data_IF_610447406645
#
_entry.id   IF_610447406645
#
_cell.length_a   1.000
_cell.length_b   1.000
_cell.length_c   1.000
_cell.angle_alpha   90.00
_cell.angle_beta   90.00
_cell.angle_gamma   90.00
#
_symmetry.space_group_name_H-M   'P 1'
#
loop_
_entity.id
_entity.type
_entity.pdbx_description
1 polymer ?
#
# COMPACT_ATOMS: atom_id res chain seq x y z
N UNK A 1 -17.87 -1.11 -15.18
CA UNK A 1 -16.80 0.32 -15.35
C UNK A 1 -15.75 -1.06 -16.50
N UNK A 2 -15.10 0.28 -17.72
CA UNK A 2 -14.39 -0.59 -18.11
C UNK A 2 -12.97 -1.48 -17.69
N UNK A 3 -12.79 -0.81 -16.60
CA UNK A 3 -11.61 -1.84 -16.10
C UNK A 3 -11.59 -2.88 -15.56
N UNK A 4 -13.03 -2.96 -14.95
CA UNK A 4 -13.15 -4.50 -14.43
C UNK A 4 -13.95 -5.06 -15.54
N UNK A 5 -14.63 -4.67 -16.67
CA UNK A 5 -14.54 -5.62 -17.30
C UNK A 5 -13.35 -6.22 -18.77
N UNK A 6 -12.44 -5.19 -18.39
CA UNK A 6 -11.19 -5.49 -19.06
C UNK A 6 -10.48 -6.70 -18.04
N UNK A 7 -10.35 -6.96 -16.75
CA UNK A 7 -9.60 -7.36 -16.10
C UNK A 7 -10.78 -9.03 -16.43
N UNK A 8 -11.84 -8.70 -16.01
CA UNK A 8 -12.64 -10.18 -16.47
C UNK A 8 -12.48 -10.57 -17.60
N UNK A 9 -12.16 -10.32 -18.61
CA UNK A 9 -11.55 -10.67 -20.10
C UNK A 9 -10.27 -11.19 -19.74
N UNK A 10 -9.60 -10.51 -19.66
CA UNK A 10 -7.98 -11.23 -19.00
C UNK A 10 -8.07 -12.46 -18.14
N UNK A 11 -8.99 -12.59 -17.49
CA UNK A 11 -8.62 -13.40 -16.46
C UNK A 11 -9.24 -14.47 -17.03
N UNK A 12 -10.30 -14.77 -18.14
CA UNK A 12 -11.44 -15.91 -18.38
C UNK A 12 -10.42 -16.24 -19.89
N UNK A 13 -9.47 -15.30 -20.14
CA UNK A 13 -8.24 -16.08 -21.12
C UNK A 13 -7.60 -17.24 -21.00
N UNK A 14 -7.94 -17.79 -21.89
CA UNK A 14 -7.19 -19.19 -21.69
C UNK A 14 -5.66 -18.92 -22.40
N UNK A 15 -4.79 -18.63 -21.84
CA UNK A 15 -3.06 -18.15 -21.81
C UNK A 15 -3.26 -16.94 -21.29
N UNK A 16 -1.79 -16.36 -21.43
CA UNK A 16 -0.98 -15.09 -20.98
C UNK A 16 -2.05 -13.91 -21.32
N UNK A 17 -2.49 -13.36 -20.33
CA UNK A 17 -3.11 -12.00 -20.66
C UNK A 17 -2.30 -10.91 -19.62
N UNK A 18 -2.41 -10.00 -20.76
CA UNK A 18 -2.23 -8.33 -20.20
C UNK A 18 -3.14 -7.46 -19.98
N UNK A 19 -3.65 -7.55 -18.97
CA UNK A 19 -3.98 -5.44 -19.03
C UNK A 19 -3.06 -4.06 -19.02
N UNK A 20 -3.09 -3.99 -20.62
CA UNK A 20 -2.62 -2.65 -20.49
C UNK A 20 -3.76 -1.38 -20.69
N UNK A 21 -3.76 -0.30 -19.33
CA UNK A 21 -4.01 0.50 -19.17
C UNK A 21 -3.35 1.78 -20.61
N UNK A 22 -4.16 1.89 -21.94
CA UNK A 22 -3.39 3.07 -22.44
C UNK A 22 -2.85 4.35 -22.04
N UNK A 23 -1.87 5.13 -22.84
CA UNK A 23 -1.42 6.83 -22.52
C UNK A 23 -2.34 7.12 -21.98
N UNK A 24 -2.39 7.91 -20.78
CA UNK A 24 -3.52 8.99 -21.06
C UNK A 24 -3.43 9.84 -18.97
N UNK A 25 -4.68 10.37 -19.05
CA UNK A 25 -4.98 10.49 -17.87
C UNK A 25 -6.41 10.05 -17.83
N UNK A 26 -7.09 8.69 -17.05
CA UNK A 26 -8.52 8.64 -16.82
C UNK A 26 -8.86 8.78 -15.41
N UNK A 27 -10.08 9.16 -15.54
CA UNK A 27 -10.55 9.20 -13.78
C UNK A 27 -11.40 8.28 -13.81
N UNK A 28 -10.66 7.40 -12.71
CA UNK A 28 -11.43 6.00 -12.18
C UNK A 28 -11.55 5.83 -10.64
N UNK A 29 -13.27 5.86 -10.28
CA UNK A 29 -13.81 6.01 -9.19
C UNK A 29 -13.19 3.82 -8.67
N UNK A 30 -13.87 3.80 -7.02
CA UNK A 30 -13.26 2.09 -6.83
C UNK A 30 -12.95 1.58 -7.79
N UNK A 31 -12.50 0.60 -7.91
CA UNK A 31 -12.51 -0.75 -8.42
C UNK A 31 -11.70 -2.20 -7.95
N UNK A 32 -12.31 -3.12 -8.02
CA UNK A 32 -12.11 -4.26 -7.38
C UNK A 32 -11.70 -5.37 -8.66
N UNK A 33 -10.06 -5.35 -8.21
CA UNK A 33 -9.71 -6.51 -9.55
C UNK A 33 -9.52 -7.87 -8.75
N UNK A 34 -10.44 -8.95 -8.81
CA UNK A 34 -10.93 -9.94 -7.84
C UNK A 34 -10.23 -11.50 -8.58
N UNK A 35 -9.57 -12.01 -8.19
CA UNK A 35 -9.60 -13.48 -8.29
C UNK A 35 -10.36 -14.17 -8.11
N UNK A 36 -10.22 -15.86 -8.60
CA UNK A 36 -9.11 -16.38 -9.19
C UNK A 36 -8.71 -15.85 -10.60
N UNK A 37 -7.54 -16.14 -10.95
CA UNK A 37 -7.28 -15.08 -12.60
C UNK A 37 -6.46 -16.08 -13.14
N UNK A 38 -6.31 -17.07 -12.97
CA UNK A 38 -5.45 -18.03 -13.59
C UNK A 38 -4.56 -17.76 -14.76
N UNK A 39 -5.22 -16.66 -15.68
CA UNK A 39 -4.17 -16.21 -16.99
C UNK A 39 -3.28 -15.08 -16.54
N UNK A 40 -3.17 -14.52 -15.49
CA UNK A 40 -2.51 -13.39 -15.37
C UNK A 40 -1.26 -13.15 -15.41
N UNK A 41 -0.91 -12.27 -16.75
CA UNK A 41 0.38 -12.08 -17.02
C UNK A 41 0.59 -10.44 -16.64
N UNK A 42 1.34 -9.77 -16.55
CA UNK A 42 2.00 -8.47 -16.17
C UNK A 42 0.65 -7.67 -16.60
N UNK A 43 0.64 -6.94 -15.71
CA UNK A 43 -0.57 -5.90 -15.84
C UNK A 43 0.21 -4.27 -15.75
N UNK A 44 0.09 -3.79 -16.88
CA UNK A 44 0.20 -2.21 -16.93
C UNK A 44 -0.25 -1.13 -16.66
N UNK A 45 -0.23 -0.12 -15.42
CA UNK A 45 -1.63 0.44 -15.09
C UNK A 45 -1.28 1.99 -14.80
N UNK A 46 -1.71 3.06 -15.55
CA UNK A 46 -2.03 4.13 -15.29
C UNK A 46 -3.43 5.11 -14.99
N UNK A 47 -3.51 5.56 -13.77
CA UNK A 47 -4.84 6.05 -13.08
C UNK A 47 -4.93 7.27 -12.29
N UNK A 48 -5.78 7.55 -12.11
CA UNK A 48 -6.08 9.38 -11.76
C UNK A 48 -7.63 8.98 -11.05
N UNK A 49 -7.17 9.56 -9.64
CA UNK A 49 -8.61 9.26 -8.49
C UNK A 49 -9.67 9.79 -8.93
N UNK A 50 -10.70 9.27 -9.30
CA UNK A 50 -12.66 10.14 -9.17
C UNK A 50 -12.64 11.30 -7.99
N UNK A 51 -13.01 12.53 -8.00
CA UNK A 51 -13.16 13.35 -6.49
C UNK A 51 -14.62 13.32 -6.15
N UNK A 52 -15.13 12.43 -6.94
CA UNK A 52 -16.69 12.03 -6.08
C UNK A 52 -16.52 11.09 -5.50
N UNK A 53 -16.59 11.56 -3.91
CA UNK A 53 -16.11 10.94 -2.96
C UNK A 53 -17.89 10.28 -2.38
N UNK A 54 -18.95 10.17 -3.14
CA UNK A 54 -20.29 9.78 -2.83
C UNK A 54 -19.71 8.13 -3.91
N UNK A 55 -18.83 8.13 -4.48
CA UNK A 55 -18.47 6.92 -5.17
C UNK A 55 -17.77 5.89 -4.19
N UNK A 56 -17.60 6.55 -2.99
CA UNK A 56 -16.47 5.27 -2.54
C UNK A 56 -17.28 4.46 -1.49
N UNK A 57 -17.86 3.68 -1.74
CA UNK A 57 -18.54 2.90 -0.55
C UNK A 57 -17.53 1.98 0.05
N UNK A 58 -16.35 2.96 -0.07
CA UNK A 58 -15.36 1.74 1.29
C UNK A 58 -14.21 2.90 1.29
N UNK A 59 -12.96 2.06 2.25
CA UNK A 59 -11.77 3.01 2.51
C UNK A 59 -11.10 2.83 1.54
N UNK A 60 -11.17 2.15 0.18
CA UNK A 60 -10.22 1.91 -0.68
C UNK A 60 -10.53 2.57 -2.37
N UNK A 61 -9.07 2.63 -2.86
CA UNK A 61 -9.68 3.37 -4.38
C UNK A 61 -9.41 1.87 -5.17
N UNK A 62 -8.04 1.59 -5.28
CA UNK A 62 -7.75 0.07 -6.54
C UNK A 62 -7.41 -0.96 -5.41
N UNK A 63 -8.08 -2.10 -6.05
CA UNK A 63 -8.05 -3.84 -4.67
C UNK A 63 -7.95 -4.37 -5.65
N UNK A 64 -6.37 -5.21 -5.45
CA UNK A 64 -6.50 -6.84 -6.29
C UNK A 64 -6.47 -7.37 -4.58
N UNK A 65 -7.59 -8.95 -4.88
CA UNK A 65 -7.90 -9.36 -4.14
C UNK A 65 -8.16 -10.68 -4.34
N UNK A 66 -7.19 -11.66 -3.56
CA UNK A 66 -7.36 -13.03 -3.81
C UNK A 66 -6.69 -13.54 -4.94
N UNK A 67 -5.72 -12.72 -5.58
CA UNK A 67 -4.89 -13.10 -6.94
C UNK A 67 -3.54 -13.82 -6.80
N UNK A 68 -3.33 -14.65 -7.38
CA UNK A 68 -2.10 -15.07 -7.25
C UNK A 68 -1.10 -14.90 -9.00
N UNK A 69 0.11 -14.62 -8.65
CA UNK A 69 1.15 -14.25 -9.58
C UNK A 69 0.43 -12.93 -11.09
N UNK A 70 0.49 -12.16 -9.94
CA UNK A 70 0.55 -10.57 -10.76
C UNK A 70 1.31 -9.77 -10.42
N UNK A 71 2.20 -9.12 -11.89
CA UNK A 71 3.04 -8.08 -11.93
C UNK A 71 2.56 -6.91 -12.28
N UNK A 72 2.36 -5.71 -11.08
CA UNK A 72 1.57 -4.42 -11.13
C UNK A 72 3.07 -3.46 -12.14
N UNK A 73 3.51 -3.10 -13.12
CA UNK A 73 4.28 -2.40 -13.37
C UNK A 73 3.60 -0.91 -14.55
N UNK A 74 4.91 -0.64 -15.26
CA UNK A 74 4.51 -0.15 -16.26
C UNK A 74 5.27 1.54 -16.24
N UNK A 75 6.00 1.78 -15.07
CA UNK A 75 6.88 3.12 -14.82
C UNK A 75 5.52 4.46 -14.53
N UNK A 76 4.40 3.68 -14.65
CA UNK A 76 3.11 4.72 -14.50
C UNK A 76 2.77 5.58 -13.32
N UNK A 77 1.73 6.77 -12.82
CA UNK A 77 1.10 7.42 -12.21
C UNK A 77 -0.43 6.82 -11.61
N UNK A 78 -0.13 6.57 -10.98
CA UNK A 78 -1.15 6.20 -9.66
C UNK A 78 -1.60 8.05 -8.90
N UNK A 79 -2.36 8.63 -9.19
CA UNK A 79 -2.81 9.57 -8.62
C UNK A 79 -4.27 9.93 -7.95
N UNK A 80 -3.79 9.84 -6.29
CA UNK A 80 -4.79 9.41 -5.26
C UNK A 80 -5.53 11.09 -5.12
N UNK A 81 -5.41 11.91 -5.66
CA UNK A 81 -5.72 13.03 -5.85
C UNK A 81 -6.43 13.83 -4.21
N UNK A 82 -4.98 13.79 -3.40
CA UNK A 82 -5.37 13.83 -1.94
C UNK A 82 -6.13 15.26 -1.74
N UNK A 83 -5.47 16.21 -1.60
CA UNK A 83 -5.87 17.92 -1.73
C UNK A 83 -7.29 17.64 -1.67
N UNK A 84 -7.96 16.72 -2.69
CA UNK A 84 -9.24 17.73 -2.43
C UNK A 84 -10.01 16.82 -1.05
N UNK A 85 -9.24 15.49 -0.52
CA UNK A 85 -10.19 14.84 0.65
C UNK A 85 -9.73 14.72 1.76
N UNK A 86 -8.44 15.50 1.89
CA UNK A 86 -7.54 15.82 3.21
C UNK A 86 -8.37 16.64 4.05
N UNK A 87 -9.27 17.42 3.70
CA UNK A 87 -9.77 18.49 4.49
C UNK A 87 -11.57 17.98 5.07
N UNK A 88 -11.34 16.75 4.66
CA UNK A 88 -12.89 15.89 4.84
C UNK A 88 -11.91 14.96 5.70
N UNK A 89 -11.40 14.78 5.83
CA UNK A 89 -10.66 13.67 6.87
C UNK A 89 -11.12 13.99 8.57
N UNK A 90 -11.95 13.02 9.49
CA UNK A 90 -12.52 13.89 10.58
C UNK A 90 -12.10 13.01 11.83
N UNK A 91 -11.05 12.17 11.15
CA UNK A 91 -10.28 11.22 12.78
C UNK A 91 -9.61 11.54 13.55
N UNK A 92 -9.14 13.15 13.19
CA UNK A 92 -8.16 13.38 14.37
C UNK A 92 -9.45 14.08 15.48
N UNK A 93 -10.42 14.53 14.99
CA UNK A 93 -11.74 15.44 16.00
C UNK A 93 -12.73 14.06 16.64
N UNK A 94 -12.85 13.37 15.94
CA UNK A 94 -13.59 12.15 15.95
C UNK A 94 -13.58 10.67 16.20
N UNK A 95 -13.75 10.07 17.03
CA UNK A 95 -13.49 9.13 17.70
C UNK A 95 -14.42 7.91 16.64
N UNK A 96 -14.35 6.73 15.76
CA UNK A 96 -15.38 6.35 14.98
C UNK A 96 -15.72 7.01 13.51
N UNK A 97 -14.90 7.62 12.96
CA UNK A 97 -14.62 8.69 12.10
C UNK A 97 -14.39 7.19 11.05
N UNK A 98 -14.99 7.81 9.71
CA UNK A 98 -15.02 7.15 8.55
C UNK A 98 -13.21 7.52 7.78
N UNK A 99 -12.71 6.49 7.75
CA UNK A 99 -11.08 6.42 7.36
C UNK A 99 -11.31 7.24 5.64
N UNK A 100 -10.39 7.76 5.08
CA UNK A 100 -10.03 8.33 4.29
C UNK A 100 -10.00 6.82 2.70
N UNK A 101 -9.95 7.08 1.57
CA UNK A 101 -9.33 6.20 0.79
C UNK A 101 -8.04 5.46 1.03
N UNK A 102 -7.50 4.51 0.69
CA UNK A 102 -6.50 4.19 0.26
C UNK A 102 -6.06 4.19 -0.93
N UNK A 103 -5.03 4.19 -1.33
CA UNK A 103 -4.50 3.96 -2.99
C UNK A 103 -4.91 3.30 -3.67
N UNK A 104 -3.85 2.11 -2.99
CA UNK A 104 -3.30 1.10 -3.48
C UNK A 104 -3.55 0.20 -2.28
N UNK A 105 -4.78 -1.03 -2.56
CA UNK A 105 -4.59 -2.47 -1.70
C UNK A 105 -4.35 -3.62 -2.40
N UNK A 106 -3.44 -4.43 -1.90
CA UNK A 106 -3.74 -5.82 -2.29
C UNK A 106 -3.90 -6.94 -1.08
N UNK A 107 -4.64 -7.27 -1.00
CA UNK A 107 -5.66 -8.04 -0.19
C UNK A 107 -5.20 -9.66 -0.37
N UNK A 108 -4.88 -10.31 0.96
CA UNK A 108 -4.89 -11.68 -0.07
C UNK A 108 -3.67 -12.56 -1.32
N UNK A 109 -2.93 -11.65 -1.29
CA UNK A 109 -2.37 -11.75 -2.42
C UNK A 109 -0.97 -12.83 -2.31
N UNK A 110 -0.46 -13.83 -3.46
CA UNK A 110 0.22 -13.99 -3.20
C UNK A 110 1.19 -14.34 -4.61
N UNK A 111 2.66 -14.42 -4.33
CA UNK A 111 3.57 -14.36 -5.48
C UNK A 111 3.33 -13.48 -6.43
N UNK A 112 3.05 -11.61 -5.75
CA UNK A 112 3.10 -10.88 -6.78
C UNK A 112 4.08 -9.55 -7.14
N UNK A 113 4.37 -9.06 -7.61
CA UNK A 113 5.16 -7.45 -7.37
C UNK A 113 4.33 -6.21 -7.89
N UNK A 114 4.98 -5.20 -7.68
CA UNK A 114 4.95 -3.84 -7.64
C UNK A 114 5.85 -3.23 -8.04
N UNK A 115 6.00 -3.00 -9.37
CA UNK A 115 7.49 -2.25 -9.94
C UNK A 115 7.16 -1.48 -10.72
N UNK A 116 8.40 -0.17 -10.69
CA UNK A 116 8.21 0.78 -11.13
C UNK A 116 6.93 1.81 -11.62
N UNK A 117 6.50 1.79 -10.25
CA UNK A 117 5.06 2.59 -10.33
C UNK A 117 5.25 4.06 -9.75
N UNK A 118 4.86 5.13 -10.15
CA UNK A 118 4.99 6.46 -8.82
C UNK A 118 3.42 6.29 -8.00
N UNK A 119 2.89 6.55 -6.97
CA UNK A 119 1.57 7.07 -6.14
C UNK A 119 2.08 8.17 -5.97
N UNK A 120 0.99 9.10 -5.83
CA UNK A 120 1.16 10.88 -5.90
C UNK A 120 -0.46 11.28 -4.98
N UNK A 121 0.50 12.02 -4.29
CA UNK A 121 -1.04 12.19 -3.44
C UNK A 121 -2.10 11.54 -2.84
N UNK A 122 -1.93 10.36 -2.31
CA UNK A 122 -2.67 9.39 -1.21
C UNK A 122 -4.05 10.10 -0.40
N UNK A 123 -5.13 9.80 -0.49
CA UNK A 123 -5.89 10.22 0.60
C UNK A 123 -6.08 10.00 1.65
N UNK A 124 -5.33 8.62 2.00
CA UNK A 124 -4.59 8.38 3.62
C UNK A 124 -3.40 7.32 2.78
N UNK A 125 -3.30 6.32 2.93
CA UNK A 125 -2.15 5.19 2.72
C UNK A 125 -2.43 5.01 1.08
N UNK A 126 -1.26 5.45 0.72
CA UNK A 126 -0.36 5.17 -0.23
C UNK A 126 -0.55 3.43 -1.45
N UNK A 127 -0.02 2.38 0.00
CA UNK A 127 0.10 1.02 -0.77
C UNK A 127 -0.40 0.20 0.86
N UNK A 128 -1.28 -0.51 0.96
CA UNK A 128 -1.79 -1.19 1.60
C UNK A 128 -1.25 -3.21 1.21
N UNK A 129 -0.88 -3.54 2.03
CA UNK A 129 -0.21 -5.24 1.67
C UNK A 129 -1.04 -5.49 2.54
N UNK A 130 -1.99 -6.59 2.59
CA UNK A 130 -2.99 -7.37 4.24
C UNK A 130 -2.73 -8.95 3.99
N UNK A 131 -2.51 -9.59 4.08
CA UNK A 131 -3.19 -10.93 4.00
C UNK A 131 -2.12 -11.43 3.20
N UNK A 132 -0.86 -10.87 2.51
CA UNK A 132 -0.15 -11.03 1.06
C UNK A 132 1.08 -12.30 1.66
N UNK A 133 1.45 -13.12 0.48
CA UNK A 133 2.83 -14.00 0.86
C UNK A 133 3.50 -13.98 -0.58
N UNK A 134 4.71 -13.67 -0.24
CA UNK A 134 5.71 -13.73 -1.54
C UNK A 134 5.28 -12.66 -2.36
N UNK A 135 5.95 -11.27 -1.93
CA UNK A 135 4.98 -10.28 -2.31
C UNK A 135 6.88 -9.31 -2.99
N UNK A 136 6.53 -8.69 -3.67
CA UNK A 136 8.21 -8.21 -4.12
C UNK A 136 7.55 -6.51 -4.46
N UNK A 137 7.86 -5.32 -3.78
CA UNK A 137 7.86 -3.51 -4.22
C UNK A 137 9.49 -3.40 -4.75
N UNK A 138 9.38 -3.08 -6.19
CA UNK A 138 10.84 -2.82 -6.29
C UNK A 138 10.73 -1.27 -7.32
N UNK A 139 11.48 -0.44 -6.95
CA UNK A 139 11.38 0.87 -7.47
C UNK A 139 10.57 1.90 -8.11
N UNK A 140 9.55 1.85 -6.47
CA UNK A 140 8.46 2.43 -6.92
C UNK A 140 8.56 3.80 -6.50
N UNK A 141 8.31 4.93 -6.50
CA UNK A 141 8.17 6.12 -6.05
C UNK A 141 6.63 6.95 -5.41
N UNK A 142 6.65 7.23 -4.32
CA UNK A 142 5.72 7.39 -3.52
C UNK A 142 6.02 9.14 -3.23
N UNK A 143 5.09 9.65 -3.77
CA UNK A 143 5.36 11.49 -3.14
C UNK A 143 3.80 12.31 -2.39
N UNK A 144 3.86 12.61 -1.03
CA UNK A 144 2.40 13.31 -0.98
C UNK A 144 3.46 14.54 -0.24
N UNK A 145 2.55 16.15 0.31
CA UNK A 145 2.91 16.64 0.88
C UNK A 145 3.33 16.25 1.99
N UNK A 146 4.32 17.84 2.93
CA UNK A 146 4.44 17.19 4.31
C UNK A 146 3.50 17.69 5.65
N UNK A 147 2.82 17.99 4.83
CA UNK A 147 0.97 18.52 5.58
C UNK A 147 0.05 17.20 5.22
N UNK A 148 -0.13 16.85 4.20
CA UNK A 148 -0.49 15.77 3.96
C UNK A 148 -1.66 14.48 5.40
N UNK A 149 -2.65 14.36 5.70
CA UNK A 149 -3.10 13.57 7.06
C UNK A 149 -2.32 12.40 6.34
N UNK A 150 -2.15 11.63 7.35
CA UNK A 150 -2.05 9.98 7.75
C UNK A 150 -1.79 9.26 6.02
N UNK A 151 -0.53 10.03 5.20
CA UNK A 151 0.08 9.47 4.00
C UNK A 151 0.81 8.31 4.09
N UNK A 152 1.00 7.31 4.75
CA UNK A 152 1.74 5.92 4.99
C UNK A 152 2.33 6.17 3.35
N UNK A 153 3.03 5.42 3.34
CA UNK A 153 3.80 4.89 2.28
C UNK A 153 3.89 3.49 1.89
N UNK A 154 4.10 2.99 2.61
CA UNK A 154 3.57 1.14 2.39
C UNK A 154 3.28 0.59 3.92
N UNK A 155 1.95 0.50 4.13
CA UNK A 155 1.54 -0.54 5.17
C UNK A 155 1.71 -2.01 4.37
N UNK A 156 2.05 -2.61 5.71
CA UNK A 156 1.76 -4.08 5.17
C UNK A 156 1.45 -4.79 6.64
N UNK A 157 0.20 -5.72 6.77
CA UNK A 157 -0.50 -6.11 7.50
C UNK A 157 -0.30 -7.79 7.76
N UNK A 158 -0.45 -8.55 8.41
CA UNK A 158 -0.60 -9.62 8.13
C UNK A 158 -0.11 -10.90 7.41
N UNK A 159 1.11 -10.29 6.71
CA UNK A 159 2.07 -10.80 5.13
C UNK A 159 2.99 -11.34 6.26
N UNK A 160 3.65 -12.09 4.75
CA UNK A 160 4.77 -13.12 4.90
C UNK A 160 5.12 -12.88 3.60
N UNK A 161 7.03 -12.84 3.73
CA UNK A 161 7.90 -13.29 2.48
C UNK A 161 8.22 -11.70 1.98
N UNK A 162 8.16 -10.53 2.18
CA UNK A 162 7.32 -9.40 1.78
C UNK A 162 9.17 -8.54 1.69
N UNK A 163 9.72 -8.02 0.24
CA UNK A 163 10.81 -7.68 -0.02
C UNK A 163 10.37 -6.12 -0.64
N UNK A 164 10.64 -5.16 -0.12
CA UNK A 164 10.60 -3.87 -0.62
C UNK A 164 12.16 -3.25 -0.86
N UNK A 165 12.26 -2.55 -2.16
CA UNK A 165 13.65 -2.15 -2.18
C UNK A 165 13.80 -1.06 -3.54
N UNK A 166 15.03 -0.37 -3.37
CA UNK A 166 15.08 0.57 -4.76
C UNK A 166 14.19 1.84 -4.75
N UNK A 167 13.00 1.99 -3.56
CA UNK A 167 12.26 3.10 -4.33
C UNK A 167 12.69 4.17 -3.21
N UNK A 168 11.95 5.01 -3.35
CA UNK A 168 11.55 6.52 -2.99
C UNK A 168 10.57 7.20 -2.14
N UNK A 169 10.57 7.59 -1.45
CA UNK A 169 9.15 7.45 -0.33
C UNK A 169 9.72 8.62 0.24
N UNK A 170 8.51 9.72 -0.04
CA UNK A 170 8.17 11.03 0.68
C UNK A 170 6.75 11.35 0.96
N UNK A 171 6.57 11.53 2.44
CA UNK A 171 5.21 11.28 2.96
C UNK A 171 5.45 12.82 3.85
N UNK A 172 3.72 12.27 4.41
CA UNK A 172 3.78 13.76 5.69
C UNK A 172 4.00 12.05 7.08
N UNK A 173 3.77 11.07 6.89
CA UNK A 173 4.09 10.22 7.74
C UNK A 173 4.50 8.71 7.64
N UNK A 174 4.28 7.48 8.33
CA UNK A 174 5.72 6.21 8.19
C UNK A 174 5.58 6.40 6.59
N UNK A 175 7.15 5.96 6.21
CA UNK A 175 7.44 5.50 4.93
C UNK A 175 7.11 4.01 4.49
N UNK A 176 7.48 3.49 5.63
CA UNK A 176 7.36 2.05 5.77
C UNK A 176 6.60 1.83 7.16
N UNK A 177 5.41 1.08 7.22
CA UNK A 177 4.57 1.31 8.41
C UNK A 177 4.41 -0.27 8.50
N UNK A 178 4.59 -1.62 9.50
CA UNK A 178 4.17 -2.86 9.99
C UNK A 178 3.10 -2.89 10.84
N UNK A 179 2.31 -3.15 10.12
CA UNK A 179 1.07 -3.89 11.52
C UNK A 179 1.74 -5.27 12.17
N UNK A 180 0.57 -5.90 13.25
CA UNK A 180 0.59 -6.90 13.38
C UNK A 180 0.52 -8.06 12.32
N UNK A 181 1.09 -9.31 12.44
CA UNK A 181 0.82 -10.25 11.79
C UNK A 181 1.99 -10.50 10.87
N UNK A 182 3.29 -9.58 10.72
CA UNK A 182 4.21 -10.02 9.55
C UNK A 182 5.21 -10.69 10.13
N UNK A 183 5.73 -11.39 8.86
CA UNK A 183 6.70 -12.60 8.82
C UNK A 183 7.73 -12.61 8.25
N UNK A 184 8.68 -12.64 8.38
CA UNK A 184 9.73 -12.29 7.32
C UNK A 184 9.68 -11.09 6.12
N UNK A 185 10.13 -9.72 6.59
CA UNK A 185 10.15 -8.90 5.75
C UNK A 185 11.54 -7.68 5.51
N UNK A 186 11.58 -7.64 4.20
CA UNK A 186 13.16 -6.97 3.79
C UNK A 186 12.75 -5.78 3.44
N UNK A 187 13.37 -4.84 3.73
CA UNK A 187 13.36 -3.17 3.34
C UNK A 187 15.15 -2.74 3.36
N UNK A 188 15.46 -3.20 1.60
CA UNK A 188 16.27 -2.90 1.40
C UNK A 188 16.77 -1.61 0.22
N UNK A 189 17.90 -0.46 0.59
CA UNK A 189 18.25 0.08 -0.69
C UNK A 189 16.96 1.39 -0.83
N UNK A 190 16.36 1.66 0.05
CA UNK A 190 15.59 2.55 -0.07
C UNK A 190 16.18 4.25 0.45
N UNK A 191 15.24 5.32 -0.10
CA UNK A 191 15.17 6.45 -0.05
C UNK A 191 14.02 6.58 0.85
N UNK A 192 13.97 7.54 2.24
CA UNK A 192 12.26 7.51 2.65
C UNK A 192 13.41 9.00 3.53
N UNK A 193 11.96 9.76 3.15
CA UNK A 193 12.03 11.39 3.48
C UNK A 193 11.17 11.96 2.03
N UNK A 194 10.44 12.89 2.93
CA UNK A 194 10.25 13.31 4.15
C UNK A 194 9.01 12.05 5.12
N UNK A 195 8.83 12.64 6.17
CA UNK A 195 7.69 11.74 6.90
C UNK A 195 8.13 11.48 8.68
N UNK A 196 7.62 10.46 8.78
CA UNK A 196 8.30 9.71 10.12
C UNK A 196 8.80 8.67 10.18
N UNK A 197 9.57 8.32 8.96
CA UNK A 197 10.40 7.31 9.18
C UNK A 197 9.92 5.43 8.90
N UNK A 198 10.98 4.56 9.26
CA UNK A 198 10.13 3.06 9.13
C UNK A 198 9.45 2.66 10.31
N UNK A 199 8.71 2.49 10.63
CA UNK A 199 8.23 2.03 11.97
C UNK A 199 7.20 0.75 12.20
N UNK A 200 7.38 -0.11 13.13
CA UNK A 200 6.98 -1.24 13.45
C UNK A 200 5.74 -0.76 14.58
N UNK A 201 4.52 -1.37 14.19
CA UNK A 201 3.52 -0.73 15.08
C UNK A 201 2.55 0.77 14.68
N UNK A 202 1.72 0.93 14.89
CA UNK A 202 1.27 0.48 16.37
C UNK A 202 0.83 -0.95 16.58
N UNK A 203 1.43 -1.33 17.77
CA UNK A 203 1.12 -3.19 18.43
C UNK A 203 0.39 -2.91 19.86
N UNK A 204 -0.23 -3.57 20.02
CA UNK A 204 -1.32 -4.23 21.18
C UNK A 204 -2.14 -3.12 21.47
N UNK A 205 -2.64 -2.79 20.04
CA UNK A 205 -4.03 -2.18 20.50
C UNK A 205 -5.51 -2.42 20.71
N UNK A 206 -5.13 -3.87 20.32
CA UNK A 206 -6.48 -4.77 20.54
C UNK A 206 -6.46 -6.48 20.63
N UNK A 207 -6.74 -6.98 21.69
CA UNK A 207 -6.52 -8.55 22.26
C UNK A 207 -6.22 -9.49 21.06
N UNK A 208 -5.80 -10.66 21.07
CA UNK A 208 -5.13 -11.87 20.20
C UNK A 208 -4.98 -10.95 18.52
N UNK A 209 -3.17 -9.91 18.93
CA UNK A 209 -3.60 -9.17 17.91
C UNK A 209 -2.24 -11.00 17.26
N UNK A 210 -1.93 -10.83 16.05
CA UNK A 210 -0.50 -11.95 15.67
C UNK A 210 0.52 -11.07 16.18
N UNK A 211 1.79 -11.43 16.48
CA UNK A 211 2.91 -11.11 16.32
C UNK A 211 3.67 -10.50 15.03
N UNK A 212 4.52 -9.97 15.41
CA UNK A 212 6.05 -9.11 14.38
C UNK A 212 7.42 -9.94 14.74
N UNK A 213 7.87 -10.20 13.49
CA UNK A 213 8.96 -11.07 13.52
C UNK A 213 9.59 -11.08 12.04
N UNK A 214 10.95 -10.94 12.12
CA UNK A 214 12.21 -10.98 10.90
C UNK A 214 12.23 -10.11 9.94
N UNK A 215 11.98 -8.74 10.98
CA UNK A 215 12.08 -7.62 9.72
C UNK A 215 13.50 -7.40 9.38
N UNK A 216 14.22 -7.00 8.72
CA UNK A 216 15.48 -6.35 8.19
C UNK A 216 15.27 -5.38 7.10
N UNK A 217 16.18 -4.23 7.72
CA UNK A 217 15.92 -3.35 7.08
C UNK A 217 17.69 -2.46 7.15
N UNK A 218 17.82 -2.52 5.20
CA UNK A 218 19.76 -2.84 5.53
C UNK A 218 19.41 -1.37 4.12
N UNK A 219 20.38 -0.75 4.37
CA UNK A 219 21.17 0.29 3.33
C UNK A 219 20.14 1.43 2.83
N UNK A 220 19.55 2.05 4.32
CA UNK A 220 18.45 2.20 3.68
C UNK A 220 18.89 4.05 4.03
N UNK A 221 18.54 5.06 3.19
CA UNK A 221 18.70 6.39 3.81
C UNK A 221 18.04 7.18 4.04
N UNK A 222 17.13 7.39 5.58
CA UNK A 222 16.12 8.19 6.29
C UNK A 222 16.63 9.54 6.30
N UNK A 223 15.92 10.54 5.53
CA UNK A 223 16.49 12.16 5.57
C UNK A 223 15.10 12.73 6.25
N UNK A 224 15.32 13.73 6.66
CA UNK A 224 14.26 14.83 6.30
C UNK A 224 12.65 14.44 7.42
N UNK A 225 12.98 13.50 8.55
CA UNK A 225 11.98 12.49 8.58
C UNK A 225 11.94 13.17 10.38
N UNK A 226 10.67 12.35 10.93
CA UNK A 226 10.38 13.05 11.96
C UNK A 226 11.26 11.74 12.92
N UNK A 227 11.47 10.58 12.43
CA UNK A 227 12.40 9.16 13.51
C UNK A 227 12.88 9.02 12.22
N UNK A 228 14.21 8.15 12.36
CA UNK A 228 14.94 7.22 11.95
C UNK A 228 13.99 5.54 11.54
N UNK A 229 14.38 4.50 12.72
CA UNK A 229 13.60 3.60 12.99
C UNK A 229 12.56 3.30 13.98
N UNK A 230 11.64 3.16 14.05
CA UNK A 230 10.89 3.24 15.51
C UNK A 230 9.83 1.92 15.43
N UNK A 231 9.38 1.51 16.56
CA UNK A 231 9.01 0.53 17.33
C UNK A 231 7.67 1.67 17.71
N UNK A 232 6.70 1.05 18.17
CA UNK A 232 5.42 1.66 18.83
C UNK A 232 4.59 0.84 19.13
N UNK A 233 4.49 0.93 20.67
CA UNK A 233 2.95 -0.05 21.34
C UNK A 233 2.55 0.82 22.06
N UNK A 234 0.84 0.52 22.58
CA UNK A 234 -0.16 0.80 23.22
C UNK A 234 0.17 0.53 24.65
N UNK A 235 0.30 1.51 25.14
CA UNK A 235 0.01 1.76 26.90
C UNK A 235 -0.67 0.82 27.41
N UNK A 236 -0.64 -0.17 28.43
CA UNK A 236 -1.26 -1.36 28.71
C UNK A 236 -1.85 -2.16 27.56
N UNK A 237 -1.10 -2.22 26.31
CA UNK A 237 -1.10 -3.28 25.34
C UNK A 237 -1.39 -4.67 25.84
N UNK A 238 -2.34 -5.67 25.09
CA UNK A 238 -2.88 -6.51 24.92
C UNK A 238 -1.12 -7.36 24.42
N UNK A 239 -1.03 -8.49 25.04
CA UNK A 239 0.19 -9.19 25.37
C UNK A 239 0.62 -9.65 23.28
N UNK A 240 1.98 -8.99 22.71
CA UNK A 240 2.09 -9.27 21.46
C UNK A 240 3.54 -9.09 21.28
N UNK A 241 4.38 -9.82 20.74
CA UNK A 241 5.53 -9.80 20.42
C UNK A 241 5.64 -9.43 18.83
N UNK A 242 7.29 -8.29 19.40
CA UNK A 242 8.00 -7.72 18.17
C UNK A 242 9.43 -8.59 18.25
N UNK A 243 10.15 -9.06 17.24
CA UNK A 243 11.45 -10.11 17.38
C UNK A 243 11.66 -9.98 16.19
N UNK A 244 13.19 -10.57 16.36
CA UNK A 244 14.22 -10.95 15.36
C UNK A 244 14.10 -9.45 14.18
N UNK A 245 14.36 -8.28 15.10
CA UNK A 245 14.73 -7.35 13.72
C UNK A 245 16.46 -6.92 13.68
N UNK A 246 16.71 -6.59 12.41
CA UNK A 246 17.73 -6.17 12.02
C UNK A 246 17.69 -5.46 11.19
#
# INVERSE_FOLDING_TARGET
MAFGAAWKAACQWKGPSHLVIPKGTFLVGPVLFKGPCPGASPMVVQVKASTDMSKYPYDDWIVFQYVDSLVVTGGRTFDGYGAYAWSLNQCPKKAHCKLLPTSLKFSFFTNGAIRGIHSVDSRRLHILLFGCKNMTARSIKISAPADSPNTDGIHIGSSSNVTISRSRIGTSDDCISFGPGNTQVIVKNMFCGLGHGISVGSLGKFPKKEDVQGIHVENCTIRDTTNGLRIKTWAGSASSSASNFT
#
